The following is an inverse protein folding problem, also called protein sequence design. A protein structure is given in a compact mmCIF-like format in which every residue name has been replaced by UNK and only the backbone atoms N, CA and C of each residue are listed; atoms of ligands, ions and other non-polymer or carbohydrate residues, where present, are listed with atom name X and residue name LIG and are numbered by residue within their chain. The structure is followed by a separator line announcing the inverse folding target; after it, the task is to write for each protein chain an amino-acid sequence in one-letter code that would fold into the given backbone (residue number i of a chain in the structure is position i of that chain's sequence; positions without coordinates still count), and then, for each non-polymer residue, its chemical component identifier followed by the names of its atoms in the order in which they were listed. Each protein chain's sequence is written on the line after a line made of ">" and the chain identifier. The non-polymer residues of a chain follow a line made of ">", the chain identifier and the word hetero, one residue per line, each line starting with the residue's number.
data_IF_001189409511
#
_entry.id   IF_001189409511
#
_cell.length_a   1.000
_cell.length_b   1.000
_cell.length_c   1.000
_cell.angle_alpha   90.00
_cell.angle_beta   90.00
_cell.angle_gamma   90.00
#
_symmetry.space_group_name_H-M   'P 1'
#
loop_
_entity.id
_entity.type
_entity.pdbx_description
1 polymer ?
#
# COMPACT_ATOMS: atom_id res chain seq x y z
N UNK A 1 2.34 4.90 27.13
CA UNK A 1 2.73 5.07 28.35
C UNK A 1 3.56 4.38 29.31
N UNK A 2 3.36 3.09 29.20
CA UNK A 2 4.17 1.88 30.35
C UNK A 2 5.58 1.74 28.54
N UNK A 3 5.16 1.35 27.33
CA UNK A 3 6.41 1.29 26.85
C UNK A 3 7.97 2.49 26.48
N UNK A 4 6.77 3.68 26.38
CA UNK A 4 7.65 5.22 26.73
C UNK A 4 8.17 4.97 27.84
N UNK A 5 7.95 4.50 29.01
CA UNK A 5 8.34 4.47 30.20
C UNK A 5 9.88 3.63 30.20
N UNK A 6 9.61 2.24 29.92
CA UNK A 6 10.52 1.23 29.43
C UNK A 6 11.66 2.16 28.84
N UNK A 7 11.22 2.57 27.35
CA UNK A 7 12.45 3.23 26.78
C UNK A 7 13.07 4.31 27.05
N UNK A 8 12.68 4.87 28.55
CA UNK A 8 13.17 5.79 29.28
C UNK A 8 14.40 5.69 29.72
N UNK A 9 13.81 4.29 31.00
CA UNK A 9 14.95 3.39 32.21
C UNK A 9 16.04 3.05 31.08
N UNK A 10 16.22 2.90 30.10
CA UNK A 10 17.11 1.77 29.78
C UNK A 10 18.24 3.11 29.03
N UNK A 11 18.23 4.32 29.45
CA UNK A 11 19.08 5.30 28.81
C UNK A 11 20.36 6.00 29.42
N UNK A 12 21.44 3.89 29.45
CA UNK A 12 23.12 4.98 29.25
C UNK A 12 24.17 4.07 27.99
N UNK A 13 23.67 4.63 27.23
CA UNK A 13 25.40 4.44 25.83
C UNK A 13 25.15 3.38 25.32
N UNK A 14 24.34 2.30 25.80
CA UNK A 14 24.99 1.00 24.77
C UNK A 14 23.29 0.79 23.86
N UNK A 15 22.85 1.85 23.95
CA UNK A 15 21.11 2.03 23.12
C UNK A 15 21.41 1.44 21.65
N UNK A 16 22.41 2.64 21.03
CA UNK A 16 22.26 2.20 19.58
C UNK A 16 22.16 0.98 18.64
N UNK A 17 22.82 0.34 19.30
CA UNK A 17 22.96 -1.29 18.97
C UNK A 17 21.49 -2.46 19.18
N UNK A 18 21.20 -2.13 20.45
CA UNK A 18 20.00 -2.81 20.59
C UNK A 18 18.90 -1.88 20.46
N UNK A 19 18.62 -0.79 20.20
CA UNK A 19 17.35 -0.30 19.66
C UNK A 19 16.88 -0.57 18.44
N UNK A 20 18.15 -0.80 17.61
CA UNK A 20 18.19 -1.26 15.99
C UNK A 20 17.40 -2.38 15.86
N UNK A 21 17.37 -3.77 16.58
CA UNK A 21 17.09 -4.45 16.50
C UNK A 21 15.57 -4.42 16.55
N UNK A 22 15.18 -3.78 17.54
CA UNK A 22 14.05 -3.60 18.30
C UNK A 22 13.15 -2.79 17.11
N UNK A 23 13.72 -1.59 16.45
CA UNK A 23 13.12 -0.61 15.40
C UNK A 23 12.71 -1.96 14.28
N UNK A 24 14.00 -2.55 13.77
CA UNK A 24 14.01 -3.47 12.81
C UNK A 24 12.82 -4.45 13.03
N UNK A 25 12.45 -5.57 13.96
CA UNK A 25 11.58 -6.28 15.08
C UNK A 25 10.41 -5.35 14.62
N UNK A 26 10.10 -4.21 14.97
CA UNK A 26 8.73 -3.48 14.61
C UNK A 26 8.49 -3.10 13.39
N UNK A 27 9.78 -2.25 12.64
CA UNK A 27 9.54 -2.45 11.30
C UNK A 27 8.85 -3.35 10.30
N UNK A 28 9.85 -5.05 10.73
CA UNK A 28 9.15 -6.41 10.12
C UNK A 28 8.11 -6.27 10.29
N UNK A 29 7.43 -6.11 11.47
CA UNK A 29 6.44 -6.68 12.22
C UNK A 29 4.93 -6.00 11.27
N UNK A 30 5.30 -4.29 11.20
CA UNK A 30 4.61 -3.88 10.32
C UNK A 30 4.67 -3.67 9.26
N UNK A 31 5.96 -3.79 8.24
CA UNK A 31 5.51 -4.22 6.83
C UNK A 31 4.54 -5.33 7.19
N UNK A 32 3.71 -4.91 6.46
CA UNK A 32 2.48 -6.10 6.08
C UNK A 32 3.20 -7.27 5.44
N UNK A 33 2.80 -8.73 5.95
CA UNK A 33 3.58 -9.80 6.16
C UNK A 33 3.19 -10.67 4.60
N UNK A 34 2.62 -9.92 3.67
CA UNK A 34 1.94 -10.57 2.27
C UNK A 34 2.51 -10.57 1.24
N UNK A 35 3.09 -11.46 1.14
CA UNK A 35 4.32 -11.77 -0.15
C UNK A 35 3.35 -11.22 -1.48
N UNK A 36 2.97 -10.43 -1.60
CA UNK A 36 2.21 -10.17 -3.07
C UNK A 36 2.45 -10.86 -3.98
N UNK A 37 3.66 -11.23 -4.08
CA UNK A 37 4.17 -12.24 -5.77
C UNK A 37 3.76 -13.48 -4.82
N UNK A 38 3.38 -13.93 -4.00
CA UNK A 38 2.90 -15.21 -3.78
C UNK A 38 1.09 -15.23 -4.00
N UNK A 39 1.20 -14.18 -3.45
CA UNK A 39 -0.32 -13.92 -3.60
C UNK A 39 -1.26 -13.92 -4.79
N UNK A 40 -0.17 -13.33 -5.60
CA UNK A 40 -0.35 -13.19 -7.49
C UNK A 40 0.16 -14.20 -8.18
N UNK A 41 0.82 -14.91 -7.88
CA UNK A 41 1.57 -16.12 -8.35
C UNK A 41 0.69 -17.36 -8.91
N UNK A 42 -0.80 -17.51 -8.35
CA UNK A 42 -1.98 -18.65 -8.73
C UNK A 42 -2.24 -17.95 -9.67
N UNK A 43 -2.98 -16.77 -9.38
CA UNK A 43 -4.05 -16.17 -10.32
C UNK A 43 -2.96 -16.02 -11.71
N UNK A 44 -1.62 -15.15 -11.43
CA UNK A 44 -1.05 -15.12 -12.98
C UNK A 44 -0.82 -16.10 -13.68
N UNK A 45 -0.55 -17.40 -12.83
CA UNK A 45 -0.78 -18.73 -13.67
C UNK A 45 -1.87 -19.05 -14.33
N UNK A 46 -3.23 -18.83 -13.77
CA UNK A 46 -4.30 -18.91 -14.24
C UNK A 46 -4.85 -18.30 -15.26
N UNK A 47 -4.25 -17.31 -15.40
CA UNK A 47 -4.55 -16.06 -16.24
C UNK A 47 -3.51 -16.37 -17.76
N UNK A 48 -2.26 -16.90 -17.56
CA UNK A 48 -1.46 -17.31 -18.24
C UNK A 48 -1.83 -18.98 -19.25
N UNK A 49 -2.40 -19.54 -18.37
CA UNK A 49 -3.03 -20.79 -19.24
C UNK A 49 -4.43 -20.37 -19.84
N UNK A 50 -5.29 -19.40 -19.31
CA UNK A 50 -6.49 -18.64 -20.21
C UNK A 50 -7.56 -19.16 -19.83
N UNK A 51 -7.30 -19.93 -18.73
CA UNK A 51 -8.64 -20.34 -17.49
C UNK A 51 -9.21 -18.95 -17.13
N UNK A 52 -10.24 -18.60 -17.47
CA UNK A 52 -10.84 -17.29 -16.47
C UNK A 52 -11.64 -17.44 -15.72
N UNK A 53 -12.12 -19.20 -15.52
CA UNK A 53 -12.58 -19.18 -13.92
C UNK A 53 -11.96 -19.82 -13.16
N UNK A 54 -11.12 -19.97 -13.34
CA UNK A 54 -9.88 -20.40 -12.15
C UNK A 54 -9.20 -19.44 -11.47
N UNK A 55 -8.99 -18.22 -12.42
CA UNK A 55 -8.36 -16.55 -12.10
C UNK A 55 -9.64 -15.95 -11.14
N UNK A 56 -10.93 -16.18 -11.82
CA UNK A 56 -11.96 -15.63 -10.74
C UNK A 56 -12.06 -16.37 -9.54
N UNK A 57 -11.96 -17.84 -9.51
CA UNK A 57 -12.11 -18.27 -8.15
C UNK A 57 -10.72 -17.83 -7.35
N UNK A 58 -9.60 -17.96 -8.00
CA UNK A 58 -8.13 -17.69 -7.39
C UNK A 58 -8.43 -16.23 -7.25
N UNK A 59 -8.79 -15.10 -7.67
CA UNK A 59 -9.10 -13.38 -7.04
C UNK A 59 -10.02 -13.52 -6.04
N UNK A 60 -11.31 -14.39 -5.80
CA UNK A 60 -12.16 -14.24 -4.86
C UNK A 60 -11.64 -15.06 -3.61
N UNK A 61 -11.14 -15.89 -3.99
CA UNK A 61 -9.82 -16.57 -2.27
C UNK A 61 -9.38 -15.66 -1.51
N UNK A 62 -8.20 -15.52 -2.54
CA UNK A 62 -7.06 -14.51 -1.95
C UNK A 62 -6.86 -13.43 -1.87
N UNK A 63 -7.38 -12.59 -2.67
CA UNK A 63 -7.89 -11.35 -2.59
C UNK A 63 -9.34 -10.42 -2.61
N UNK A 64 -10.01 -11.49 -2.71
CA UNK A 64 -11.81 -10.76 -1.80
C UNK A 64 -12.18 -10.27 -2.80
N UNK A 65 -11.90 -10.41 -4.37
CA UNK A 65 -12.23 -9.48 -5.66
C UNK A 65 -13.27 -10.46 -6.18
N UNK A 66 -14.43 -9.94 -6.23
CA UNK A 66 -15.42 -10.90 -6.70
C UNK A 66 -15.95 -9.40 -8.40
N UNK A 67 -15.91 -10.55 -9.23
CA UNK A 67 -16.22 -9.72 -10.30
C UNK A 67 -16.72 -10.92 -11.24
N UNK A 68 -17.93 -10.20 -12.14
CA UNK A 68 -18.49 -10.97 -12.91
C UNK A 68 -18.02 -10.71 -14.27
N UNK A 69 -17.49 -10.15 -14.93
CA UNK A 69 -16.37 -9.66 -16.25
C UNK A 69 -15.05 -9.77 -16.13
N UNK A 70 -14.07 -10.36 -17.20
CA UNK A 70 -13.19 -10.22 -16.85
C UNK A 70 -12.30 -9.17 -17.01
N UNK A 71 -12.58 -8.02 -17.41
CA UNK A 71 -12.41 -6.72 -17.13
C UNK A 71 -12.28 -6.05 -15.94
N UNK A 72 -13.78 -6.51 -14.87
CA UNK A 72 -13.89 -5.90 -13.32
C UNK A 72 -13.06 -6.84 -12.60
N UNK A 73 -12.56 -8.11 -12.99
CA UNK A 73 -11.62 -8.99 -12.19
C UNK A 73 -10.35 -8.66 -12.35
N UNK A 74 -9.68 -7.93 -13.60
CA UNK A 74 -8.37 -7.77 -13.20
C UNK A 74 -8.57 -6.00 -12.92
N UNK A 75 -9.59 -5.50 -13.10
CA UNK A 75 -9.08 -3.88 -12.30
C UNK A 75 -9.09 -4.19 -10.52
N UNK A 76 -9.87 -5.11 -10.53
CA UNK A 76 -10.08 -5.78 -8.85
C UNK A 76 -8.89 -5.91 -8.22
N UNK A 77 -8.03 -6.67 -8.75
CA UNK A 77 -6.94 -7.21 -8.68
C UNK A 77 -5.45 -6.42 -8.94
N UNK A 78 -5.47 -5.53 -9.53
CA UNK A 78 -4.45 -4.34 -10.01
C UNK A 78 -4.89 -3.05 -8.38
N UNK A 79 -6.17 -3.09 -8.37
CA UNK A 79 -6.75 -2.25 -6.79
C UNK A 79 -6.32 -2.81 -5.53
N UNK A 80 -6.26 -4.21 -5.44
CA UNK A 80 -5.71 -4.86 -4.53
C UNK A 80 -4.16 -4.91 -4.39
N UNK A 81 -3.14 -4.99 -5.67
CA UNK A 81 -1.73 -4.63 -5.29
C UNK A 81 -1.56 -3.67 -5.35
N UNK A 82 -2.19 -2.28 -5.62
CA UNK A 82 -1.80 -1.30 -5.42
C UNK A 82 -2.03 -0.61 -4.02
N UNK A 83 -3.39 -0.93 -3.29
CA UNK A 83 -3.79 -0.66 -1.74
C UNK A 83 -3.24 -1.71 -1.24
N UNK A 84 -2.74 -2.79 -1.53
CA UNK A 84 -1.66 -3.40 -0.48
C UNK A 84 -0.72 -3.54 -0.15
N UNK A 85 0.41 -3.08 -1.38
CA UNK A 85 1.55 -2.23 -2.03
C UNK A 85 1.76 -0.70 -0.66
N UNK A 86 0.76 0.04 -1.10
CA UNK A 86 0.39 1.51 -0.41
C UNK A 86 0.58 0.83 0.77
N UNK A 87 -0.59 0.20 1.78
CA UNK A 87 -0.48 0.03 2.84
C UNK A 87 0.66 -0.68 3.78
N UNK A 88 0.97 -1.70 3.30
CA UNK A 88 2.29 -3.08 3.99
C UNK A 88 3.47 -1.89 4.29
N UNK A 89 3.82 -1.08 3.01
CA UNK A 89 4.77 -0.63 2.12
C UNK A 89 4.95 1.09 3.05
N UNK A 90 4.14 1.95 2.03
CA UNK A 90 4.37 3.41 1.74
C UNK A 90 3.52 3.99 2.88
N UNK A 91 2.03 3.44 3.29
CA UNK A 91 1.71 3.88 4.76
C UNK A 91 2.92 3.75 5.79
N UNK A 92 3.32 2.64 6.20
CA UNK A 92 4.26 2.07 7.30
C UNK A 92 5.83 3.02 7.02
N UNK A 93 6.52 3.13 5.91
CA UNK A 93 7.57 3.64 5.45
C UNK A 93 7.55 5.28 6.46
N UNK A 94 6.43 5.58 5.73
CA UNK A 94 5.99 7.48 5.69
C UNK A 94 6.22 7.27 6.86
N UNK A 95 5.13 6.90 8.20
CA UNK A 95 4.75 7.32 9.35
C UNK A 95 5.67 6.42 10.22
N UNK A 96 6.82 5.66 9.97
CA UNK A 96 8.27 4.99 10.47
C UNK A 96 9.09 6.76 10.34
N UNK A 97 9.65 6.96 9.19
CA UNK A 97 10.36 8.44 8.69
C UNK A 97 9.62 9.45 9.54
N UNK A 98 8.47 9.73 9.65
CA UNK A 98 7.78 11.09 9.84
C UNK A 98 7.72 10.90 11.69
N UNK A 99 7.38 9.85 12.32
CA UNK A 99 6.73 9.75 13.94
C UNK A 99 7.86 8.52 14.33
N UNK A 100 8.17 8.08 13.81
CA UNK A 100 9.38 7.10 14.16
C UNK A 100 8.27 5.33 14.28
N UNK A 101 9.28 5.02 15.11
CA UNK A 101 8.27 3.33 14.88
C UNK A 101 6.84 2.77 15.88
N UNK A 102 6.94 3.62 16.60
CA UNK A 102 5.54 3.85 17.08
C UNK A 102 4.41 4.23 16.59
N UNK A 103 4.74 4.73 15.78
CA UNK A 103 3.08 5.32 14.86
C UNK A 103 3.27 4.63 13.82
N UNK A 104 4.51 3.68 13.18
CA UNK A 104 4.17 2.23 12.15
C UNK A 104 3.34 1.15 13.16
N UNK A 105 3.75 1.07 14.08
CA UNK A 105 2.95 -0.38 15.16
C UNK A 105 1.24 0.20 15.01
N UNK A 106 1.03 1.59 15.68
CA UNK A 106 -0.07 2.16 15.60
C UNK A 106 -0.85 2.36 13.92
N UNK A 107 -0.67 2.34 12.90
CA UNK A 107 -1.00 2.19 11.96
C UNK A 107 -1.74 1.18 11.76
N UNK A 108 -0.41 -0.03 12.09
CA UNK A 108 -0.72 -1.69 11.92
C UNK A 108 -1.96 -2.06 12.50
N UNK A 109 -2.14 -1.51 14.10
CA UNK A 109 -2.91 -1.44 14.75
C UNK A 109 -4.10 -1.29 14.04
N UNK A 110 -4.14 -0.03 14.26
CA UNK A 110 -4.96 0.20 13.27
C UNK A 110 -5.82 -0.51 12.15
N UNK A 111 -4.88 -0.62 10.96
CA UNK A 111 -5.48 -1.22 9.86
C UNK A 111 -5.84 -3.05 10.54
N UNK A 112 -5.46 -3.87 11.45
CA UNK A 112 -5.80 -4.66 11.83
C UNK A 112 -7.41 -4.66 13.12
N UNK A 113 -7.36 -3.37 13.64
CA UNK A 113 -8.24 -3.04 14.06
C UNK A 113 -10.23 -3.11 13.18
N UNK A 114 -9.34 -2.55 12.33
CA UNK A 114 -10.39 -2.16 11.07
C UNK A 114 -10.61 -3.87 10.72
N UNK A 115 -9.57 -4.29 9.97
CA UNK A 115 -10.23 -5.76 9.43
C UNK A 115 -10.49 -6.99 10.07
N UNK A 116 -10.25 -6.73 11.44
CA UNK A 116 -10.72 -8.02 12.65
C UNK A 116 -11.34 -7.65 13.45
N UNK A 117 -11.63 -6.52 13.55
CA UNK A 117 -12.67 -5.42 15.23
C UNK A 117 -13.69 -6.46 15.10
N UNK A 118 -13.79 -7.18 15.84
CA UNK A 118 -15.29 -7.82 16.43
C UNK A 118 -16.18 -7.45 16.70
N UNK A 119 -16.04 -5.74 17.30
CA UNK A 119 -17.48 -4.62 17.37
C UNK A 119 -17.09 -3.21 16.28
N UNK A 120 -18.89 -3.64 15.63
CA UNK A 120 -18.53 -2.69 15.01
C UNK A 120 -18.49 -0.91 15.12
N UNK A 121 -18.70 -0.53 16.45
CA UNK A 121 -18.28 0.62 16.58
C UNK A 121 -16.71 1.04 16.84
N UNK A 122 -15.94 -0.38 16.98
CA UNK A 122 -14.81 -0.10 17.17
C UNK A 122 -13.84 0.02 15.73
N UNK A 123 -14.39 -1.16 14.98
CA UNK A 123 -14.29 -1.12 13.75
C UNK A 123 -14.28 0.48 12.65
N UNK A 124 -15.50 1.02 12.83
CA UNK A 124 -15.98 2.10 12.48
C UNK A 124 -14.77 3.31 12.74
N UNK A 125 -14.57 3.61 14.28
CA UNK A 125 -13.42 4.54 14.76
C UNK A 125 -11.80 4.11 14.34
N UNK A 126 -11.67 2.83 13.78
CA UNK A 126 -10.30 2.58 13.27
C UNK A 126 -10.19 2.57 12.33
N UNK A 127 -11.53 2.34 11.23
CA UNK A 127 -11.27 2.72 10.10
C UNK A 127 -11.48 4.34 9.50
N UNK A 128 -12.26 4.97 10.62
CA UNK A 128 -11.90 6.56 10.54
C UNK A 128 -10.46 7.34 10.27
N UNK A 129 -9.62 6.57 11.90
CA UNK A 129 -8.72 7.14 11.90
C UNK A 129 -7.67 6.81 11.16
N UNK A 130 -7.62 5.37 10.53
CA UNK A 130 -6.79 5.07 9.26
C UNK A 130 -7.02 5.85 8.56
N UNK A 131 -8.22 6.10 7.85
CA UNK A 131 -8.56 7.08 6.86
C UNK A 131 -7.86 8.43 6.98
N UNK A 132 -7.76 8.73 8.20
CA UNK A 132 -7.27 10.02 8.23
C UNK A 132 -5.65 10.15 8.55
N UNK A 133 -5.26 8.98 8.77
CA UNK A 133 -3.43 8.75 8.70
C UNK A 133 -3.11 8.23 6.84
N UNK A 134 -3.88 7.53 6.01
CA UNK A 134 -3.59 7.56 5.07
C UNK A 134 -3.76 8.52 4.22
N UNK A 135 -4.72 9.81 4.39
CA UNK A 135 -4.77 10.85 3.88
C UNK A 135 -4.17 11.87 3.22
N UNK A 136 -2.68 11.55 3.74
CA UNK A 136 -0.95 12.57 3.65
C UNK A 136 -0.38 11.06 2.48
N UNK A 137 0.11 10.31 2.94
CA UNK A 137 0.48 9.33 2.42
C UNK A 137 0.06 9.08 1.17
N UNK A 138 -1.32 8.80 0.84
CA UNK A 138 -1.80 8.49 -0.35
C UNK A 138 -1.69 9.65 -1.44
N UNK A 139 -2.21 10.22 -0.68
CA UNK A 139 -1.65 11.82 -2.52
C UNK A 139 -0.01 12.04 -2.31
N UNK A 140 1.00 11.82 -1.31
CA UNK A 140 2.26 11.97 -1.60
C UNK A 140 2.45 10.58 -2.54
N UNK A 141 2.08 9.49 -2.29
CA UNK A 141 2.22 8.28 -3.59
C UNK A 141 1.66 8.50 -5.03
N UNK A 142 0.55 9.46 -5.05
CA UNK A 142 -0.28 9.85 -6.12
C UNK A 142 0.65 10.69 -6.95
N UNK A 143 1.33 11.82 -6.13
CA UNK A 143 1.92 12.42 -6.83
C UNK A 143 3.69 12.04 -6.80
N UNK A 144 3.67 10.90 -6.41
CA UNK A 144 5.15 9.96 -7.14
C UNK A 144 4.87 9.30 -8.08
N UNK A 145 3.80 8.99 -8.37
CA UNK A 145 3.26 8.17 -9.68
C UNK A 145 2.82 9.20 -10.83
N UNK A 146 2.81 10.42 -10.44
CA UNK A 146 3.32 11.62 -11.45
C UNK A 146 4.40 11.57 -11.92
N UNK A 147 5.57 11.34 -10.93
CA UNK A 147 6.64 12.38 -11.25
C UNK A 147 7.05 11.33 -12.35
N UNK A 148 6.63 9.83 -11.56
CA UNK A 148 7.72 9.00 -12.03
C UNK A 148 6.95 8.10 -13.57
N UNK A 149 5.55 7.91 -13.74
CA UNK A 149 5.05 7.46 -14.80
C UNK A 149 4.36 8.54 -15.56
N UNK A 150 3.17 8.54 -16.03
CA UNK A 150 2.42 9.48 -17.00
C UNK A 150 2.04 10.55 -16.30
N UNK A 151 2.83 11.54 -15.79
CA UNK A 151 2.96 13.26 -14.95
C UNK A 151 1.21 14.11 -15.41
N UNK A 152 0.91 13.70 -17.15
CA UNK A 152 -0.86 14.40 -17.24
C UNK A 152 -2.04 13.56 -16.81
N UNK A 153 -1.70 11.98 -17.00
CA UNK A 153 -2.73 11.29 -16.88
C UNK A 153 -3.13 11.33 -15.09
N UNK A 154 -2.09 11.42 -14.37
CA UNK A 154 -1.93 11.29 -13.20
C UNK A 154 -2.68 12.67 -12.43
N UNK A 155 -2.05 14.08 -12.92
CA UNK A 155 -2.07 15.37 -12.62
C UNK A 155 -4.09 15.39 -12.72
N UNK A 156 -4.15 15.31 -13.88
CA UNK A 156 -6.03 15.16 -14.33
C UNK A 156 -6.48 14.60 -13.56
N UNK A 157 -6.32 13.29 -12.46
CA UNK A 157 -6.72 12.44 -11.81
C UNK A 157 -7.33 12.98 -10.59
N UNK A 158 -6.03 13.61 -10.26
CA UNK A 158 -5.19 13.84 -9.00
C UNK A 158 -6.09 14.94 -8.13
N UNK A 159 -5.88 16.11 -9.35
CA UNK A 159 -6.37 17.56 -9.34
C UNK A 159 -8.34 17.88 -9.40
N UNK A 160 -8.88 16.56 -10.02
CA UNK A 160 -10.54 16.78 -9.61
C UNK A 160 -10.33 15.68 -8.32
N UNK A 161 -9.85 15.41 -7.60
CA UNK A 161 -10.10 14.29 -6.40
C UNK A 161 -8.94 15.20 -4.97
N UNK A 162 -7.86 15.71 -5.74
CA UNK A 162 -6.96 16.08 -4.63
C UNK A 162 -7.70 16.86 -2.85
N UNK A 163 -8.86 17.86 -3.33
CA UNK A 163 -9.58 18.11 -2.11
C UNK A 163 -10.46 17.34 -1.46
N UNK A 164 -11.03 16.06 -1.99
CA UNK A 164 -11.84 15.32 -1.91
C UNK A 164 -11.51 13.90 -0.61
N UNK A 165 -11.69 15.25 0.48
CA UNK A 165 -11.47 14.07 2.00
C UNK A 165 -12.40 12.94 1.92
N UNK A 166 -13.66 12.78 1.22
CA UNK A 166 -14.60 11.67 1.25
C UNK A 166 -13.66 10.17 0.36
N UNK A 167 -13.34 10.19 -0.38
CA UNK A 167 -12.47 9.37 -1.44
C UNK A 167 -11.61 9.00 -0.79
N UNK A 168 -11.99 7.10 -0.62
CA UNK A 168 -11.07 6.06 -0.03
C UNK A 168 -9.85 6.48 -0.78
N UNK A 169 -9.06 6.04 0.23
CA UNK A 169 -7.52 5.94 -0.42
C UNK A 169 -7.01 4.91 -1.27
N UNK A 170 -7.91 3.68 -0.99
CA UNK A 170 -7.65 2.32 -1.87
C UNK A 170 -8.42 3.11 -3.31
N UNK A 171 -9.77 3.54 -3.54
CA UNK A 171 -10.17 4.00 -5.03
C UNK A 171 -9.04 5.31 -5.84
N UNK A 172 -8.54 5.65 -4.81
CA UNK A 172 -7.50 7.01 -5.32
C UNK A 172 -6.09 6.67 -5.64
N UNK A 173 -5.60 5.29 -5.11
CA UNK A 173 -4.59 4.89 -5.67
C UNK A 173 -4.61 3.80 -6.64
N UNK A 174 -5.66 3.46 -7.21
CA UNK A 174 -6.13 2.22 -7.97
C UNK A 174 -6.25 3.43 -9.21
N UNK A 175 -6.97 4.52 -9.27
CA UNK A 175 -7.37 5.24 -10.37
C UNK A 175 -6.12 6.02 -10.46
N UNK A 176 -5.28 6.15 -9.48
CA UNK A 176 -3.95 7.02 -10.35
C UNK A 176 -2.93 6.10 -10.26
N UNK A 177 -2.99 5.16 -10.15
CA UNK A 177 -2.02 4.11 -10.28
C UNK A 177 -2.51 3.49 -12.26
N UNK A 178 -3.85 2.77 -12.05
CA UNK A 178 -4.03 2.74 -13.54
C UNK A 178 -3.34 4.14 -14.89
N UNK A 179 -4.05 4.94 -14.24
CA UNK A 179 -3.65 6.16 -15.11
C UNK A 179 -2.17 6.43 -15.19
N UNK A 180 -1.80 6.50 -14.32
CA UNK A 180 0.03 6.48 -14.52
C UNK A 180 0.89 5.51 -15.32
N UNK A 181 0.47 4.00 -15.13
CA UNK A 181 0.55 3.48 -15.57
C UNK A 181 0.61 3.29 -17.65
N UNK A 182 -0.44 3.82 -17.94
CA UNK A 182 -1.15 3.54 -19.09
C UNK A 182 -1.90 2.13 -19.92
N UNK A 183 -2.20 1.61 -18.74
CA UNK A 183 -2.13 -0.02 -18.71
C UNK A 183 -3.56 0.15 -19.76
N UNK A 184 -3.21 -1.18 -20.91
CA UNK A 184 -4.49 -1.12 -22.00
C UNK A 184 -5.64 -1.70 -21.47
N UNK A 185 -6.60 -1.44 -22.02
CA UNK A 185 -8.21 -1.60 -21.68
C UNK A 185 -8.43 -3.02 -21.04
N UNK A 186 -8.54 -3.84 -19.66
CA UNK A 186 -8.27 -4.90 -19.02
C UNK A 186 -8.91 -6.17 -20.14
N UNK A 187 -8.07 -6.70 -20.65
CA UNK A 187 -8.28 -8.11 -21.04
C UNK A 187 -7.49 -9.20 -20.16
N UNK A 188 -8.48 -10.21 -20.01
CA UNK A 188 -8.13 -11.54 -19.76
C UNK A 188 -7.53 -12.11 -20.63
N UNK A 189 -6.77 -12.53 -20.19
CA UNK A 189 -5.21 -13.23 -20.60
C UNK A 189 -3.73 -13.25 -20.23
N UNK A 190 -2.78 -13.55 -21.22
CA UNK A 190 -1.27 -13.38 -20.79
C UNK A 190 -1.20 -11.79 -20.94
N UNK A 191 -2.40 -10.65 -21.53
CA UNK A 191 -1.88 -9.35 -21.59
C UNK A 191 -2.15 -8.67 -20.41
N UNK A 192 -3.26 -9.31 -19.86
CA UNK A 192 -3.59 -9.12 -18.26
C UNK A 192 -2.36 -8.99 -17.56
N UNK A 193 -1.60 -10.13 -17.34
CA UNK A 193 -0.39 -10.36 -16.83
C UNK A 193 0.42 -8.94 -16.65
N UNK A 194 0.80 -8.44 -17.78
CA UNK A 194 1.98 -7.52 -18.18
C UNK A 194 1.39 -6.38 -17.59
N UNK A 195 -0.02 -6.14 -17.62
CA UNK A 195 -0.77 -4.76 -16.72
C UNK A 195 -0.34 -4.80 -15.06
N UNK A 196 0.32 -6.19 -14.99
CA UNK A 196 0.31 -6.26 -13.15
C UNK A 196 1.89 -5.99 -13.36
N UNK A 197 2.63 -6.60 -13.89
CA UNK A 197 4.03 -6.65 -14.14
C UNK A 197 4.55 -4.13 -14.20
N UNK A 198 3.91 -3.88 -15.12
CA UNK A 198 3.91 -2.85 -15.44
C UNK A 198 3.56 -2.03 -14.09
N UNK A 199 2.60 -2.03 -13.18
CA UNK A 199 2.17 -1.74 -11.91
C UNK A 199 3.19 -2.23 -10.91
N UNK A 200 3.47 -3.15 -10.85
CA UNK A 200 4.39 -3.82 -10.08
C UNK A 200 5.89 -2.33 -10.26
N UNK A 201 6.66 -2.35 -11.79
CA UNK A 201 7.52 -1.29 -11.65
C UNK A 201 7.27 0.33 -11.45
N UNK A 202 6.25 0.80 -11.78
CA UNK A 202 5.53 1.80 -11.44
C UNK A 202 6.09 1.60 -9.60
N UNK A 203 5.41 0.78 -8.66
CA UNK A 203 5.60 0.70 -7.63
C UNK A 203 6.70 1.44 -7.10
N UNK A 204 7.73 -0.05 -7.84
CA UNK A 204 9.32 -0.25 -7.34
C UNK A 204 9.93 1.67 -7.48
N UNK A 205 9.82 2.00 -8.72
CA UNK A 205 9.96 3.22 -9.21
C UNK A 205 9.69 4.42 -8.39
N UNK A 206 8.57 4.16 -7.99
CA UNK A 206 7.89 5.26 -6.53
C UNK A 206 8.58 5.32 -5.43
N UNK A 207 8.83 3.79 -5.37
CA UNK A 207 9.98 3.57 -3.85
C UNK A 207 10.98 4.55 -4.04
N UNK A 208 11.68 3.95 -5.01
CA UNK A 208 13.01 4.59 -5.19
C UNK A 208 12.72 6.23 -5.09
N UNK A 209 12.05 7.05 -5.94
CA UNK A 209 11.79 8.23 -5.20
C UNK A 209 11.86 9.00 -3.98
N UNK A 210 10.58 7.72 -3.14
CA UNK A 210 10.65 7.85 -1.60
C UNK A 210 11.98 7.77 -0.55
N UNK A 211 12.52 6.63 -1.21
CA UNK A 211 13.73 6.87 -0.56
C UNK A 211 14.90 7.89 -0.43
N UNK A 212 15.21 7.96 -1.69
CA UNK A 212 16.10 9.26 -2.16
C UNK A 212 15.51 10.72 -1.57
N UNK A 213 14.28 10.99 -1.67
CA UNK A 213 13.70 11.74 -1.06
C UNK A 213 13.70 11.81 1.25
N UNK A 214 13.85 10.62 1.41
CA UNK A 214 14.04 10.55 2.76
C UNK A 214 15.61 10.60 3.12
N UNK A 215 15.92 10.12 2.01
CA UNK A 215 17.73 9.68 2.17
C UNK A 215 18.04 11.73 2.02
N UNK A 216 17.92 12.49 1.33
CA UNK A 216 17.93 14.23 1.33
C UNK A 216 17.56 14.66 2.29
N UNK A 217 16.36 14.61 2.93
CA UNK A 217 15.75 15.34 4.31
C UNK A 217 16.46 13.98 5.13
N UNK A 218 16.76 13.22 5.13
CA UNK A 218 17.96 13.25 6.76
C UNK A 218 18.99 13.75 6.62
N UNK A 219 20.10 14.11 5.39
CA UNK A 219 21.04 14.52 4.90
C UNK A 219 20.66 16.13 5.52
N UNK A 220 19.77 16.66 5.51
CA UNK A 220 19.76 18.12 5.73
C UNK A 220 19.57 18.58 6.64
N UNK A 221 19.27 17.75 7.99
CA UNK A 221 18.57 17.63 9.33
C UNK A 221 20.02 17.58 10.12
#
# INVERSE_FOLDING_TARGET
>A
MLLQLALTIIGSVAYGWLALPIHLLVLIYSLGRVDLVAVLGPFRDACRRGDTQAAVHVAGRDMGVQADNGEQLLHGVQGYMLWQAFQSFFAVIFWYVVLGPVAALAYRLLALAAEQGTTPALVERAGQLRHAFEWVPVRLLAASFALVGNFVAVSRVMLHELLNWNISAAQLITRVGCAASEVPPPVIGPQGVTGLDMLWELLVRAAIVWYAGFALWTLLR
#
